data_IF_173884480969
#
_entry.id   IF_173884480969
#
_cell.length_a   1.000
_cell.length_b   1.000
_cell.length_c   1.000
_cell.angle_alpha   90.00
_cell.angle_beta   90.00
_cell.angle_gamma   90.00
#
_symmetry.space_group_name_H-M   'P 1'
#
loop_
_entity.id
_entity.type
_entity.pdbx_description
1 polymer ?
#
# COMPACT_ATOMS: atom_id res chain seq x y z
N UNK A 1 -23.34 10.91 19.83
CA UNK A 1 -21.94 11.04 20.45
C UNK A 1 -20.70 9.50 20.85
N UNK A 2 -21.21 9.04 20.92
CA UNK A 2 -20.06 7.77 21.66
C UNK A 2 -20.27 6.65 20.07
N UNK A 3 -21.65 6.78 19.40
CA UNK A 3 -21.74 6.21 18.58
C UNK A 3 -21.09 6.55 17.39
N UNK A 4 -21.33 7.95 16.96
CA UNK A 4 -20.38 8.62 15.85
C UNK A 4 -18.94 8.27 15.95
N UNK A 5 -18.33 8.35 17.07
CA UNK A 5 -16.89 8.06 17.18
C UNK A 5 -16.90 6.18 17.06
N UNK A 6 -17.14 5.34 17.31
CA UNK A 6 -17.23 4.14 16.87
C UNK A 6 -17.94 3.66 15.23
N UNK A 7 -18.56 4.43 14.53
CA UNK A 7 -18.51 4.42 13.31
C UNK A 7 -17.37 5.29 12.54
N UNK A 8 -16.68 6.22 13.62
CA UNK A 8 -15.11 6.77 12.70
C UNK A 8 -14.58 5.57 13.00
N UNK A 9 -14.58 4.73 13.84
CA UNK A 9 -13.36 3.87 14.24
C UNK A 9 -13.31 2.78 12.89
N UNK A 10 -14.66 2.65 12.58
CA UNK A 10 -14.97 1.48 11.71
C UNK A 10 -14.69 1.47 10.19
N UNK A 11 -14.57 2.67 9.76
CA UNK A 11 -14.32 3.67 8.74
C UNK A 11 -12.99 3.36 8.71
N UNK A 12 -12.27 3.63 9.68
CA UNK A 12 -10.92 3.67 9.85
C UNK A 12 -9.75 2.62 9.52
N UNK A 13 -10.59 1.06 10.36
CA UNK A 13 -10.55 -0.29 9.99
C UNK A 13 -10.22 -0.62 8.60
N UNK A 14 -11.47 -0.30 7.98
CA UNK A 14 -11.77 -0.34 6.50
C UNK A 14 -11.41 0.01 5.62
N UNK A 15 -10.85 1.54 5.35
CA UNK A 15 -10.02 2.33 5.39
C UNK A 15 -8.53 1.28 5.28
N UNK A 16 -8.12 0.94 6.42
CA UNK A 16 -6.73 -0.35 6.39
C UNK A 16 -6.55 -1.12 5.98
N UNK A 17 -7.88 -1.45 6.03
CA UNK A 17 -8.48 -2.71 4.73
C UNK A 17 -8.53 -2.67 3.64
N UNK A 18 -8.53 -1.54 3.04
CA UNK A 18 -8.64 -0.94 1.66
C UNK A 18 -7.38 -0.82 0.89
N UNK A 19 -6.39 -0.08 1.86
CA UNK A 19 -5.06 0.74 1.49
C UNK A 19 -4.21 -1.19 1.57
N UNK A 20 -4.44 -2.25 2.47
CA UNK A 20 -3.46 -3.03 2.47
C UNK A 20 -3.78 -4.10 0.83
N UNK A 21 -5.13 -4.33 0.87
CA UNK A 21 -5.98 -4.81 -0.85
C UNK A 21 -5.20 -3.91 -1.76
N UNK A 22 -5.02 -2.66 -1.84
CA UNK A 22 -4.51 -2.23 -2.64
C UNK A 22 -3.16 -2.40 -3.20
N UNK A 23 -2.21 -2.27 -1.93
CA UNK A 23 -0.83 -2.79 -1.63
C UNK A 23 -0.22 -3.91 -1.99
N UNK A 24 -1.07 -5.30 -1.82
CA UNK A 24 -0.99 -6.33 -2.44
C UNK A 24 -1.37 -6.39 -4.09
N UNK A 25 -2.26 -5.76 -4.20
CA UNK A 25 -2.85 -5.91 -5.53
C UNK A 25 -1.82 -5.14 -6.81
N UNK A 26 -1.13 -4.10 -6.16
CA UNK A 26 -0.09 -3.35 -6.95
C UNK A 26 1.24 -4.09 -6.94
N UNK A 27 1.52 -4.95 -5.85
CA UNK A 27 3.16 -5.63 -5.49
C UNK A 27 2.78 -6.83 -7.43
N UNK A 28 1.38 -7.80 -6.65
CA UNK A 28 1.34 -8.79 -7.67
C UNK A 28 1.41 -8.38 -9.11
N UNK A 29 0.68 -7.17 -9.53
CA UNK A 29 0.83 -6.95 -10.93
C UNK A 29 2.45 -6.15 -11.21
N UNK A 30 3.28 -5.76 -10.27
CA UNK A 30 4.78 -4.75 -10.59
C UNK A 30 5.21 -6.52 -10.89
N UNK A 31 5.29 -7.56 -9.96
CA UNK A 31 5.77 -8.81 -10.05
C UNK A 31 5.79 -9.50 -11.73
N UNK A 32 4.22 -9.44 -12.07
CA UNK A 32 4.04 -9.77 -13.58
C UNK A 32 4.40 -9.12 -14.36
N UNK A 33 4.06 -7.67 -14.54
CA UNK A 33 4.81 -6.53 -15.15
C UNK A 33 6.54 -7.24 -15.21
N UNK A 34 7.11 -7.33 -13.95
CA UNK A 34 8.93 -7.25 -14.45
C UNK A 34 9.13 -8.50 -14.77
N UNK A 35 8.15 -10.03 -14.54
CA UNK A 35 8.28 -11.56 -15.22
C UNK A 35 7.80 -11.03 -16.70
N UNK A 36 7.05 -10.19 -17.28
CA UNK A 36 6.86 -10.11 -18.77
C UNK A 36 7.82 -9.65 -19.31
N UNK A 37 8.42 -8.00 -19.30
CA UNK A 37 9.39 -7.57 -19.30
C UNK A 37 10.66 -8.72 -19.48
N UNK A 38 10.73 -9.06 -18.46
CA UNK A 38 12.45 -10.15 -18.74
C UNK A 38 11.82 -11.15 -19.41
N UNK A 39 10.75 -11.71 -20.14
CA UNK A 39 10.62 -12.49 -20.86
C UNK A 39 11.05 -11.98 -22.26
N UNK A 40 10.29 -10.83 -22.60
CA UNK A 40 10.82 -10.18 -23.95
C UNK A 40 12.02 -10.37 -24.02
N UNK A 41 12.97 -9.45 -23.07
CA UNK A 41 14.71 -9.04 -23.14
C UNK A 41 14.99 -10.52 -23.34
N UNK A 42 14.79 -11.68 -22.59
CA UNK A 42 15.71 -12.95 -23.00
C UNK A 42 15.36 -13.87 -23.90
N UNK A 43 14.21 -13.47 -24.63
CA UNK A 43 13.91 -13.97 -26.04
C UNK A 43 14.69 -14.13 -27.06
N UNK A 44 15.51 -13.38 -26.85
CA UNK A 44 16.07 -13.05 -28.24
C UNK A 44 15.81 -12.02 -29.27
N UNK A 45 14.83 -11.97 -29.54
CA UNK A 45 14.28 -11.11 -31.05
C UNK A 45 13.78 -9.64 -30.94
N UNK A 46 14.06 -9.40 -29.32
CA UNK A 46 14.22 -8.28 -29.21
C UNK A 46 15.80 -7.73 -28.37
N UNK A 47 16.68 -7.10 -29.26
CA UNK A 47 18.08 -6.44 -29.31
C UNK A 47 18.35 -5.29 -29.40
N UNK A 48 19.92 -4.79 -29.26
CA UNK A 48 20.05 -3.51 -29.97
C UNK A 48 19.66 -2.20 -28.79
N UNK A 49 20.02 -0.97 -29.20
CA UNK A 49 20.21 0.20 -28.28
C UNK A 49 18.57 0.55 -27.84
N UNK A 50 17.69 0.19 -28.72
CA UNK A 50 16.20 0.24 -27.93
C UNK A 50 15.62 -0.77 -26.84
N UNK A 51 16.48 -1.99 -26.87
CA UNK A 51 16.32 -2.59 -26.06
C UNK A 51 16.98 -2.42 -24.93
N UNK A 52 18.43 -2.26 -24.59
CA UNK A 52 18.96 -1.77 -23.57
C UNK A 52 18.48 -0.62 -23.07
N UNK A 53 17.78 0.75 -23.78
CA UNK A 53 17.59 1.90 -23.22
C UNK A 53 16.03 1.68 -22.56
N UNK A 54 15.21 0.61 -23.15
CA UNK A 54 14.03 0.21 -22.26
C UNK A 54 14.00 -0.82 -20.90
N UNK A 55 15.37 -1.30 -20.98
CA UNK A 55 15.92 -2.24 -20.33
C UNK A 55 15.84 -1.40 -18.74
N UNK A 56 16.78 -0.20 -19.12
CA UNK A 56 17.48 0.99 -18.11
C UNK A 56 16.12 1.47 -17.64
N UNK A 57 15.15 1.83 -18.19
CA UNK A 57 13.88 2.68 -17.90
C UNK A 57 12.92 2.20 -17.35
N UNK A 58 12.75 0.73 -17.81
CA UNK A 58 11.97 -0.09 -16.89
C UNK A 58 12.88 -0.35 -15.80
N UNK A 59 13.73 -0.47 -15.31
CA UNK A 59 14.61 -0.65 -13.89
C UNK A 59 14.18 0.50 -13.31
N UNK A 60 14.39 1.38 -13.36
CA UNK A 60 14.11 3.08 -12.50
C UNK A 60 12.98 3.17 -12.30
N UNK A 61 11.97 2.95 -13.43
CA UNK A 61 10.85 2.95 -13.17
C UNK A 61 10.07 2.02 -12.44
N UNK A 62 10.38 0.57 -12.42
CA UNK A 62 9.85 -0.69 -11.41
C UNK A 62 10.45 -0.18 -9.84
N UNK A 63 11.99 0.62 -9.58
CA UNK A 63 12.23 1.03 -8.20
C UNK A 63 11.33 2.12 -7.62
N UNK A 64 10.81 3.27 -8.75
CA UNK A 64 9.35 4.10 -7.98
C UNK A 64 8.53 3.64 -8.05
N UNK A 65 7.97 2.64 -8.71
CA UNK A 65 6.48 2.00 -8.53
C UNK A 65 6.60 1.21 -6.85
N UNK A 66 7.94 0.50 -6.74
CA UNK A 66 8.03 -0.45 -5.90
C UNK A 66 8.16 0.93 -4.36
N UNK A 67 8.46 1.84 -4.29
CA UNK A 67 8.40 3.03 -3.21
C UNK A 67 7.10 3.40 -3.31
N UNK A 68 6.41 4.25 -4.24
CA UNK A 68 4.82 4.19 -4.35
C UNK A 68 4.09 3.32 -3.52
N UNK A 69 4.40 2.24 -3.51
CA UNK A 69 3.45 1.05 -3.27
C UNK A 69 3.97 0.81 -1.45
N UNK A 70 5.46 0.85 -1.00
CA UNK A 70 5.58 1.44 0.16
C UNK A 70 5.05 2.36 0.79
N UNK A 71 4.74 3.29 -0.02
CA UNK A 71 4.06 4.49 0.68
C UNK A 71 2.93 4.52 0.78
N UNK A 72 1.78 3.38 0.25
CA UNK A 72 0.73 3.12 0.19
C UNK A 72 0.79 2.21 2.03
N UNK A 73 1.70 1.60 1.61
CA UNK A 73 1.41 0.71 3.15
C UNK A 73 1.91 1.27 4.44
N UNK A 74 2.46 2.42 4.03
CA UNK A 74 2.60 3.59 5.37
C UNK A 74 1.92 4.28 5.40
N UNK A 75 0.98 4.81 4.35
CA UNK A 75 -0.43 5.24 4.82
C UNK A 75 -1.39 4.24 5.65
N UNK A 76 -1.24 3.08 5.13
CA UNK A 76 -2.08 2.26 6.32
C UNK A 76 -1.91 1.69 7.49
N UNK A 77 -0.33 2.15 7.69
CA UNK A 77 0.37 2.30 9.02
C UNK A 77 -0.10 3.01 10.30
N UNK A 78 0.19 4.63 9.60
CA UNK A 78 -0.66 5.60 10.09
C UNK A 78 -2.17 5.69 10.71
N UNK A 79 -3.02 4.94 9.40
CA UNK A 79 -4.56 5.17 9.71
C UNK A 79 -4.68 3.94 10.84
N UNK A 80 -4.19 2.65 10.95
CA UNK A 80 -3.54 1.77 12.02
C UNK A 80 -3.62 2.11 13.12
N UNK A 81 -2.41 3.21 13.44
CA UNK A 81 -2.01 3.59 14.72
C UNK A 81 -2.85 4.79 14.71
N UNK A 82 -4.04 5.61 13.56
CA UNK A 82 -5.02 6.91 14.43
C UNK A 82 -5.87 5.86 14.82
N UNK A 83 -6.23 4.16 14.37
CA UNK A 83 -7.35 3.98 15.32
C UNK A 83 -7.06 3.75 16.66
N UNK A 84 -6.19 2.70 16.42
CA UNK A 84 -5.71 2.42 18.04
C UNK A 84 -5.49 3.71 19.39
N UNK A 85 -5.30 5.14 18.64
CA UNK A 85 -4.78 5.89 19.49
C UNK A 85 -6.17 6.34 19.97
N UNK A 86 -7.52 6.60 19.05
CA UNK A 86 -8.69 7.19 19.53
C UNK A 86 -9.39 6.05 20.23
N UNK A 87 -9.07 4.92 19.59
CA UNK A 87 -10.10 3.65 20.42
C UNK A 87 -9.83 3.82 22.19
N UNK A 88 -7.90 3.75 22.44
CA UNK A 88 -7.88 3.78 23.63
C UNK A 88 -8.07 5.05 24.57
N UNK A 89 -7.98 6.44 23.61
CA UNK A 89 -8.66 7.53 24.37
C UNK A 89 -10.38 7.59 24.58
N UNK A 90 -10.67 6.57 23.87
CA UNK A 90 -12.73 6.17 24.28
C UNK A 90 -12.41 5.54 25.17
N UNK A 91 -11.84 4.35 25.95
CA UNK A 91 -11.94 3.64 26.56
C UNK A 91 -11.52 4.31 27.82
N UNK A 92 -10.24 4.96 28.02
CA UNK A 92 -9.74 6.10 28.65
C UNK A 92 -11.36 6.83 29.77
N UNK A 93 -11.48 7.65 28.85
CA UNK A 93 -12.94 8.10 29.05
C UNK A 93 -14.00 7.48 29.42
N UNK A 94 -14.39 6.56 28.70
CA UNK A 94 -15.29 5.88 29.36
C UNK A 94 -15.29 5.24 30.63
N UNK A 95 -13.76 4.68 31.00
CA UNK A 95 -13.67 4.28 32.35
C UNK A 95 -13.27 5.23 33.89
N UNK A 96 -13.39 6.34 33.34
CA UNK A 96 -13.21 8.04 34.34
C UNK A 96 -14.71 8.35 34.28
N UNK A 97 -15.61 7.94 33.31
CA UNK A 97 -16.84 8.60 33.52
C UNK A 97 -18.06 7.91 34.34
N UNK A 98 -17.11 6.41 34.38
CA UNK A 98 -18.41 5.28 35.34
C UNK A 98 -17.56 5.38 36.60
N UNK A 99 -16.79 5.68 36.65
CA UNK A 99 -16.78 6.33 38.70
C UNK A 99 -17.07 7.85 39.09
#
# INVERSE_FOLDING_TARGET
MTDNIAYDLDELDDLATQLHNLATFITEHLDTLDANVAAVHTGGAWDGAAADAHHDAHAKWAVAAREFNTGIESMRDAVRNAHTQYAGALTANTSMLKL
#
